data_IF_228546609128
#
_entry.id   IF_228546609128
#
_cell.length_a   1.000
_cell.length_b   1.000
_cell.length_c   1.000
_cell.angle_alpha   90.00
_cell.angle_beta   90.00
_cell.angle_gamma   90.00
#
_symmetry.space_group_name_H-M   'P 1'
#
loop_
_entity.id
_entity.type
_entity.pdbx_description
1 polymer ?
#
# COMPACT_ATOMS: atom_id res chain seq x y z
N UNK A 1 4.02 3.61 49.13
CA UNK A 1 4.30 4.40 48.41
C UNK A 1 4.83 4.19 46.81
N UNK A 2 6.40 4.32 47.17
CA UNK A 2 7.44 4.34 46.34
C UNK A 2 7.06 3.02 44.72
N UNK A 3 6.35 1.95 45.33
CA UNK A 3 6.11 0.84 44.45
C UNK A 3 4.62 1.34 43.17
N UNK A 4 3.40 2.48 43.96
CA UNK A 4 2.58 3.26 43.06
C UNK A 4 3.17 4.28 41.87
N UNK A 5 4.16 5.34 42.82
CA UNK A 5 4.59 5.93 42.02
C UNK A 5 5.58 5.32 41.03
N UNK A 6 6.32 4.42 40.76
CA UNK A 6 6.81 2.98 39.81
C UNK A 6 5.66 2.97 38.87
N UNK A 7 4.77 2.23 39.45
CA UNK A 7 3.86 2.07 38.16
C UNK A 7 3.05 2.62 37.53
N UNK A 8 2.75 4.28 37.97
CA UNK A 8 2.13 5.07 37.32
C UNK A 8 3.14 6.00 36.70
N UNK A 9 4.61 5.97 37.46
CA UNK A 9 5.92 6.14 35.73
C UNK A 9 5.93 5.36 34.60
N UNK A 10 5.85 4.35 34.78
CA UNK A 10 5.94 2.87 33.90
C UNK A 10 4.25 3.04 33.23
N UNK A 11 3.35 3.11 33.38
CA UNK A 11 1.79 3.11 32.26
C UNK A 11 2.06 4.52 32.09
N UNK A 12 2.86 5.56 32.53
CA UNK A 12 2.74 7.04 31.69
C UNK A 12 3.98 6.72 30.45
N UNK A 13 5.14 6.40 31.25
CA UNK A 13 5.88 6.19 29.83
C UNK A 13 5.33 5.41 28.77
N UNK A 14 4.42 4.68 28.73
CA UNK A 14 4.15 3.64 27.61
C UNK A 14 2.62 4.52 27.18
N UNK A 15 2.08 5.62 27.36
CA UNK A 15 1.52 6.82 26.77
C UNK A 15 2.24 7.73 26.66
N UNK A 16 3.23 7.88 26.66
CA UNK A 16 4.10 8.81 26.08
C UNK A 16 4.79 7.82 24.67
N UNK A 17 5.07 6.73 24.50
CA UNK A 17 5.74 6.25 23.35
C UNK A 17 4.27 6.00 22.40
N UNK A 18 3.25 5.92 22.78
CA UNK A 18 2.50 5.58 21.94
C UNK A 18 2.42 7.13 21.47
N UNK A 19 2.25 8.29 22.02
CA UNK A 19 2.11 9.17 21.38
C UNK A 19 3.47 9.52 20.83
N UNK A 20 4.47 9.15 20.65
CA UNK A 20 5.27 9.27 19.84
C UNK A 20 5.23 8.65 18.39
N UNK A 21 4.74 7.18 18.95
CA UNK A 21 3.80 6.49 17.31
C UNK A 21 2.92 6.58 16.90
N UNK A 22 1.99 7.80 17.52
CA UNK A 22 0.73 8.48 16.45
C UNK A 22 1.29 9.65 16.08
N UNK A 23 2.45 10.17 16.41
CA UNK A 23 3.05 11.12 15.42
C UNK A 23 3.51 10.42 13.88
N UNK A 24 4.40 9.58 13.96
CA UNK A 24 5.14 8.76 13.23
C UNK A 24 4.00 8.45 12.40
N UNK A 25 2.55 8.02 12.66
CA UNK A 25 1.50 6.83 11.45
C UNK A 25 0.69 8.02 11.41
N UNK A 26 0.24 9.23 12.21
CA UNK A 26 -1.25 9.91 12.31
C UNK A 26 -0.57 11.25 11.26
N UNK A 27 -1.98 11.71 10.51
CA UNK A 27 -1.83 12.95 10.06
C UNK A 27 -2.45 14.09 10.08
N UNK A 28 -2.52 14.94 10.58
CA UNK A 28 -3.37 16.12 10.28
C UNK A 28 -3.64 16.68 11.93
N UNK A 29 -5.11 16.60 12.11
CA UNK A 29 -5.16 16.71 14.13
C UNK A 29 -4.25 16.24 14.45
N UNK A 30 -4.32 14.51 14.62
CA UNK A 30 -3.90 13.92 15.34
C UNK A 30 -2.48 13.79 15.98
N UNK A 31 -1.71 13.90 14.54
CA UNK A 31 -0.53 14.22 14.94
C UNK A 31 -0.17 15.78 15.52
N UNK A 32 -0.65 16.93 15.55
CA UNK A 32 -0.60 17.73 16.26
C UNK A 32 -0.88 17.89 17.56
N UNK A 33 -1.90 16.93 17.87
CA UNK A 33 -2.20 16.65 19.50
C UNK A 33 -1.11 15.75 19.82
N UNK A 34 -0.46 14.49 19.36
CA UNK A 34 0.59 14.37 19.44
C UNK A 34 1.72 14.97 20.09
N UNK A 35 2.24 16.41 18.75
CA UNK A 35 3.37 17.00 19.68
C UNK A 35 3.23 17.69 20.28
N UNK A 36 1.85 18.16 20.67
CA UNK A 36 1.66 18.79 22.24
C UNK A 36 2.00 17.75 23.47
N UNK A 37 1.07 16.91 23.11
CA UNK A 37 1.26 15.95 24.53
C UNK A 37 2.79 15.37 24.41
N UNK A 38 3.32 14.78 23.57
CA UNK A 38 5.15 14.55 22.95
C UNK A 38 5.43 16.18 23.89
N UNK A 39 5.32 17.05 23.73
CA UNK A 39 6.37 18.72 24.61
C UNK A 39 5.92 18.45 25.98
N UNK A 40 4.80 17.94 26.14
CA UNK A 40 4.72 18.22 27.85
C UNK A 40 4.87 16.99 28.40
N UNK A 41 4.88 16.13 27.71
CA UNK A 41 5.87 14.94 28.60
C UNK A 41 6.97 15.13 28.84
N UNK A 42 7.80 15.56 27.93
CA UNK A 42 9.34 16.48 27.57
C UNK A 42 9.64 16.98 28.91
N UNK A 43 8.59 18.63 28.66
CA UNK A 43 8.73 19.14 29.79
C UNK A 43 8.50 18.90 31.33
N UNK A 44 8.28 18.20 31.40
CA UNK A 44 7.41 17.52 32.73
C UNK A 44 8.80 16.39 33.21
N UNK A 45 8.85 15.91 32.41
CA UNK A 45 10.57 15.39 32.47
C UNK A 45 11.71 15.63 32.69
N UNK A 46 11.85 16.83 32.19
CA UNK A 46 12.49 17.68 31.74
C UNK A 46 13.16 18.25 33.73
N UNK A 47 11.98 19.03 33.70
CA UNK A 47 11.60 19.58 35.81
C UNK A 47 11.70 18.52 36.62
N UNK A 48 11.53 17.32 36.42
CA UNK A 48 11.51 16.50 37.05
C UNK A 48 13.29 15.79 37.01
N UNK A 49 13.76 16.02 36.38
CA UNK A 49 15.22 15.49 36.11
C UNK A 49 16.26 15.00 37.20
N UNK A 50 16.20 15.91 38.29
CA UNK A 50 17.26 15.80 39.31
C UNK A 50 16.57 15.64 40.51
N UNK A 51 15.12 14.65 40.37
CA UNK A 51 14.68 14.03 41.94
C UNK A 51 14.18 12.40 40.95
N UNK A 52 14.55 12.24 39.72
CA UNK A 52 14.33 10.93 39.59
C UNK A 52 15.42 9.88 39.98
N UNK A 53 15.33 8.94 39.99
CA UNK A 53 16.46 7.76 40.93
C UNK A 53 16.96 6.72 39.56
N UNK A 54 18.27 6.65 39.11
CA UNK A 54 18.38 5.48 38.17
C UNK A 54 17.47 4.22 38.23
N UNK A 55 17.12 3.69 39.10
CA UNK A 55 16.02 2.65 38.86
C UNK A 55 14.52 3.18 38.13
N UNK A 56 14.38 4.57 38.11
CA UNK A 56 12.87 4.96 37.45
C UNK A 56 13.21 5.50 36.37
N UNK A 57 14.34 5.46 36.03
CA UNK A 57 15.10 5.50 34.37
C UNK A 57 15.12 3.99 33.85
N UNK A 58 15.28 3.07 34.58
CA UNK A 58 15.51 2.00 33.85
C UNK A 58 13.06 1.74 33.72
N UNK A 59 12.42 2.08 34.55
CA UNK A 59 11.28 2.53 34.81
C UNK A 59 10.49 2.55 33.42
N UNK A 60 11.31 3.64 32.74
CA UNK A 60 10.43 4.79 31.97
C UNK A 60 10.95 3.93 30.60
N UNK A 61 12.53 3.63 30.47
CA UNK A 61 12.54 2.99 29.19
C UNK A 61 12.51 1.89 28.97
N UNK A 62 12.00 0.68 30.03
CA UNK A 62 10.86 -0.30 29.92
C UNK A 62 9.44 0.05 29.48
N UNK A 63 9.18 1.03 30.18
CA UNK A 63 7.63 1.15 29.59
C UNK A 63 7.88 1.94 28.42
N UNK A 64 8.65 2.66 27.58
CA UNK A 64 8.76 3.11 26.33
C UNK A 64 9.00 1.96 24.93
N UNK A 65 9.74 0.99 25.69
CA UNK A 65 10.13 -0.11 24.57
C UNK A 65 8.59 -1.04 24.74
N UNK A 66 7.86 -1.26 25.61
CA UNK A 66 6.75 -2.18 26.07
C UNK A 66 5.42 -1.28 24.88
N UNK A 67 5.55 0.12 25.13
CA UNK A 67 4.31 0.96 24.66
C UNK A 67 5.13 1.10 23.09
N UNK A 68 5.96 0.85 22.89
CA UNK A 68 6.22 0.40 20.70
C UNK A 68 6.25 -0.46 20.58
N UNK A 69 6.13 -1.31 21.53
CA UNK A 69 5.85 -3.01 20.76
C UNK A 69 4.24 -2.93 20.81
N UNK A 70 3.58 -2.68 21.79
CA UNK A 70 1.77 -2.77 22.13
C UNK A 70 1.55 -1.82 20.65
N UNK A 71 2.04 -0.81 20.74
CA UNK A 71 1.14 -0.53 19.10
C UNK A 71 1.35 -0.61 18.21
N UNK A 72 2.66 -1.17 18.28
CA UNK A 72 2.92 -1.77 16.71
C UNK A 72 2.12 -3.14 16.30
N UNK A 73 2.35 -3.59 17.75
CA UNK A 73 1.06 -4.84 17.88
C UNK A 73 -0.19 -4.37 17.18
N UNK A 74 -1.11 -3.63 17.84
CA UNK A 74 -2.23 -2.98 17.56
C UNK A 74 -2.20 -2.49 16.28
N UNK A 75 -1.16 -1.73 15.54
CA UNK A 75 -0.86 -1.33 14.36
C UNK A 75 -1.04 -2.20 13.40
N UNK A 76 -0.75 -3.69 13.36
CA UNK A 76 -0.54 -4.86 13.27
C UNK A 76 -2.30 -5.48 12.76
N UNK A 77 -3.38 -5.62 14.01
CA UNK A 77 -4.32 -5.95 14.57
C UNK A 77 -4.94 -4.98 13.71
N UNK A 78 -5.00 -3.58 13.47
CA UNK A 78 -5.84 -3.00 12.37
C UNK A 78 -6.12 -3.38 11.22
N UNK A 79 -7.15 -4.04 11.37
CA UNK A 79 -7.76 -4.88 9.92
C UNK A 79 -8.65 -3.76 9.37
N UNK A 80 -8.37 -3.50 7.81
CA UNK A 80 -9.24 -3.33 6.82
C UNK A 80 -10.07 -3.73 6.41
N UNK A 81 -10.92 -3.87 6.99
CA UNK A 81 -12.21 -4.72 6.40
C UNK A 81 -12.45 -4.17 5.26
N UNK A 82 -12.28 -5.58 3.88
CA UNK A 82 -12.75 -5.52 3.03
C UNK A 82 -13.93 -6.30 2.84
N UNK A 83 -14.98 -5.55 2.96
CA UNK A 83 -16.69 -6.53 2.58
C UNK A 83 -16.48 -6.62 1.29
N UNK A 84 -15.42 -7.59 0.63
CA UNK A 84 -15.92 -8.19 -1.32
C UNK A 84 -17.39 -8.56 -0.88
N UNK A 85 -18.82 -8.04 -1.05
CA UNK A 85 -20.01 -8.80 -1.74
C UNK A 85 -19.83 -9.50 -2.62
N UNK A 86 -19.40 -11.12 -2.41
CA UNK A 86 -19.83 -11.37 -3.32
C UNK A 86 -20.91 -11.80 -3.46
N UNK A 87 -22.20 -11.29 -4.78
CA UNK A 87 -23.12 -11.19 -4.76
C UNK A 87 -23.39 -12.48 -6.03
N UNK A 88 -24.68 -12.96 -6.60
CA UNK A 88 -24.58 -13.87 -7.67
C UNK A 88 -24.59 -13.21 -8.21
N UNK A 89 -24.04 -13.86 -9.75
CA UNK A 89 -23.84 -13.60 -10.74
C UNK A 89 -25.69 -13.54 -11.78
N UNK A 90 -25.07 -12.27 -12.62
CA UNK A 90 -27.04 -12.26 -13.45
C UNK A 90 -26.76 -13.71 -14.22
N UNK A 91 -27.96 -13.84 -14.66
CA UNK A 91 -28.61 -15.20 -14.96
C UNK A 91 -28.04 -15.20 -17.20
N UNK A 92 -28.09 -13.85 -17.69
CA UNK A 92 -27.36 -13.44 -18.51
C UNK A 92 -26.54 -13.34 -18.49
N UNK A 93 -25.35 -14.16 -19.98
CA UNK A 93 -23.93 -14.06 -20.07
C UNK A 93 -23.63 -12.76 -20.77
N UNK A 94 -22.93 -11.84 -20.38
CA UNK A 94 -22.26 -11.02 -21.15
C UNK A 94 -21.34 -11.67 -22.27
N UNK A 95 -21.79 -11.18 -23.48
CA UNK A 95 -21.04 -11.88 -24.57
C UNK A 95 -19.78 -10.77 -24.92
N UNK A 96 -19.79 -9.38 -24.31
CA UNK A 96 -18.49 -8.87 -24.37
C UNK A 96 -16.76 -9.12 -23.90
N UNK A 97 -16.18 -8.82 -24.34
CA UNK A 97 -14.92 -9.66 -23.72
C UNK A 97 -14.45 -8.44 -22.75
N UNK A 98 -14.30 -8.60 -21.30
CA UNK A 98 -13.87 -7.79 -20.40
C UNK A 98 -12.40 -7.53 -20.27
N UNK A 99 -11.78 -6.35 -20.20
CA UNK A 99 -9.99 -6.51 -20.38
C UNK A 99 -10.08 -6.19 -18.91
N UNK A 100 -9.35 -6.57 -18.28
CA UNK A 100 -8.39 -6.31 -16.44
C UNK A 100 -7.50 -5.72 -17.07
N UNK A 101 -7.13 -4.14 -16.68
CA UNK A 101 -5.68 -3.74 -16.40
C UNK A 101 -5.21 -3.92 -15.10
N UNK A 102 -4.26 -4.46 -14.91
CA UNK A 102 -3.64 -4.63 -13.73
C UNK A 102 -3.03 -3.53 -13.18
N UNK A 103 -2.43 -2.81 -12.65
CA UNK A 103 -1.47 -1.92 -12.04
C UNK A 103 -1.15 -2.13 -10.76
N UNK A 104 -0.22 -1.74 -10.26
CA UNK A 104 0.72 -2.04 -8.48
C UNK A 104 -0.20 -1.10 -8.16
N UNK A 105 -0.35 0.25 -8.09
CA UNK A 105 -1.44 1.54 -7.78
C UNK A 105 -0.83 1.93 -6.48
N UNK A 106 -1.11 3.43 -6.24
CA UNK A 106 -0.34 3.74 -4.84
C UNK A 106 -1.40 4.82 -4.65
N UNK A 107 -2.06 5.30 -3.14
CA UNK A 107 -2.99 5.95 -3.09
C UNK A 107 -2.24 7.72 -2.79
N UNK A 108 -3.51 8.55 -3.62
CA UNK A 108 -2.94 9.75 -4.35
C UNK A 108 -2.45 10.82 -2.81
N UNK A 109 -2.95 10.42 -1.88
CA UNK A 109 -2.19 10.74 -0.55
C UNK A 109 -2.07 9.39 0.64
N UNK A 110 -1.39 10.04 1.18
CA UNK A 110 -1.10 9.62 2.68
C UNK A 110 -2.44 8.66 3.15
N UNK A 111 -2.17 7.21 3.12
CA UNK A 111 -3.83 6.59 3.64
C UNK A 111 -3.52 5.42 3.99
N UNK A 112 -3.46 5.75 5.43
CA UNK A 112 -3.03 4.60 6.57
C UNK A 112 -4.09 3.44 6.52
N UNK A 113 -4.95 3.19 5.88
CA UNK A 113 -5.47 1.95 5.87
C UNK A 113 -5.30 1.05 4.81
N UNK A 114 -4.85 2.19 3.05
CA UNK A 114 -4.26 0.99 2.52
C UNK A 114 -3.21 1.01 2.69
N UNK A 115 -2.23 1.39 3.37
CA UNK A 115 -1.21 1.13 3.90
C UNK A 115 -0.59 0.37 4.68
N UNK A 116 -1.53 -0.13 5.18
CA UNK A 116 -1.38 -1.24 6.48
C UNK A 116 -1.69 -2.47 5.70
N UNK A 117 -2.55 -2.38 4.97
CA UNK A 117 -3.49 -3.61 3.91
C UNK A 117 -2.27 -4.42 3.16
N UNK A 118 -1.25 -3.00 2.89
CA UNK A 118 -0.29 -3.48 1.61
C UNK A 118 0.40 -3.85 2.77
N UNK A 119 1.42 -3.65 3.65
CA UNK A 119 2.23 -3.63 4.68
C UNK A 119 1.99 -5.58 5.55
N UNK A 120 0.65 -5.61 5.37
CA UNK A 120 0.00 -6.65 5.77
C UNK A 120 0.21 -8.06 4.87
N UNK A 121 0.43 -7.68 3.53
CA UNK A 121 0.81 -9.36 2.10
C UNK A 121 2.07 -9.51 2.43
N UNK A 122 3.21 -8.64 3.27
CA UNK A 122 4.28 -9.42 3.50
C UNK A 122 4.72 -9.32 5.08
N UNK A 123 4.11 -10.76 5.34
CA UNK A 123 4.28 -11.23 6.38
C UNK A 123 5.43 -11.80 7.50
N UNK A 124 6.44 -11.25 7.78
CA UNK A 124 7.40 -11.63 8.35
C UNK A 124 6.92 -10.21 9.88
N UNK A 125 7.54 -11.36 10.67
CA UNK A 125 7.58 -10.53 12.35
C UNK A 125 8.21 -9.80 12.63
N UNK A 126 9.61 -9.70 12.10
CA UNK A 126 10.14 -8.44 11.88
C UNK A 126 9.72 -7.33 11.41
N UNK A 127 8.89 -7.51 10.38
CA UNK A 127 8.15 -6.70 9.86
C UNK A 127 7.05 -6.00 10.36
N UNK A 128 6.87 -6.40 10.86
CA UNK A 128 5.58 -6.06 12.15
C UNK A 128 5.98 -5.46 13.36
N UNK A 129 7.02 -4.80 13.74
CA UNK A 129 7.66 -4.10 14.73
C UNK A 129 7.97 -3.13 13.70
N UNK A 130 8.57 -3.13 12.43
CA UNK A 130 9.01 -2.06 11.89
C UNK A 130 7.96 -1.25 10.86
N UNK A 131 6.66 -1.60 11.26
CA UNK A 131 5.36 -1.12 10.55
C UNK A 131 5.01 1.09 10.69
N UNK A 132 5.40 1.03 12.00
CA UNK A 132 5.17 2.81 12.18
C UNK A 132 6.76 3.11 11.80
N UNK A 133 7.58 3.09 11.85
CA UNK A 133 8.84 3.25 11.14
C UNK A 133 8.50 3.46 9.32
N UNK A 134 8.19 2.42 8.77
CA UNK A 134 7.68 2.63 7.47
C UNK A 134 6.72 3.05 7.22
N UNK A 135 5.74 3.45 7.73
CA UNK A 135 4.70 4.47 7.88
C UNK A 135 5.06 5.83 8.15
N UNK A 136 5.78 5.76 8.55
CA UNK A 136 6.65 7.07 9.15
C UNK A 136 7.34 7.51 7.85
N UNK A 137 8.15 6.84 6.85
CA UNK A 137 8.85 6.91 5.78
C UNK A 137 7.53 7.30 4.42
N UNK A 138 6.73 6.25 4.12
CA UNK A 138 5.46 6.52 3.24
C UNK A 138 4.96 7.92 3.59
N UNK A 139 4.58 8.82 4.96
CA UNK A 139 4.06 9.76 5.37
C UNK A 139 4.62 11.12 4.67
N UNK A 140 6.23 11.06 5.17
CA UNK A 140 7.34 11.84 5.00
C UNK A 140 7.65 11.79 3.46
N UNK A 141 7.45 10.48 2.16
CA UNK A 141 7.42 10.82 0.73
C UNK A 141 6.42 11.79 0.76
N UNK A 142 5.18 11.26 0.85
CA UNK A 142 3.74 11.90 0.39
C UNK A 142 3.76 13.79 1.24
N UNK A 143 4.09 14.28 2.23
CA UNK A 143 4.64 15.36 2.64
C UNK A 143 5.55 16.17 1.59
N UNK A 144 6.29 15.39 1.01
CA UNK A 144 7.42 16.05 0.56
C UNK A 144 6.98 16.27 -0.72
N UNK A 145 6.08 15.06 -2.08
CA UNK A 145 5.39 15.12 -3.18
C UNK A 145 4.40 15.73 -3.04
N UNK A 146 3.26 15.61 -2.00
CA UNK A 146 2.16 16.17 -1.59
C UNK A 146 0.94 15.44 -2.72
N UNK A 147 0.44 15.65 -3.80
CA UNK A 147 -0.12 14.50 -3.95
C UNK A 147 0.14 13.64 -5.34
N UNK A 148 0.29 12.08 -5.37
CA UNK A 148 0.64 11.36 -6.05
C UNK A 148 -0.54 11.19 -7.48
N UNK A 149 0.35 11.27 -8.49
CA UNK A 149 -0.49 11.05 -9.98
C UNK A 149 -0.44 10.06 -10.85
N UNK A 150 0.38 9.09 -10.23
CA UNK A 150 0.51 7.55 -10.16
C UNK A 150 -0.91 7.12 -11.23
N UNK A 151 -1.76 7.11 -10.56
CA UNK A 151 -3.26 6.51 -10.96
C UNK A 151 -3.69 7.21 -12.18
N UNK A 152 -3.18 8.21 -12.53
CA UNK A 152 -3.52 9.21 -13.67
C UNK A 152 -3.04 8.39 -15.01
N UNK A 153 -2.18 8.19 -15.00
CA UNK A 153 -1.11 6.89 -15.84
C UNK A 153 -2.31 6.51 -16.47
N UNK A 154 -2.92 5.20 -15.26
CA UNK A 154 -3.64 3.80 -15.56
C UNK A 154 -4.87 4.24 -16.28
N UNK A 155 -5.71 5.68 -15.82
CA UNK A 155 -7.21 6.09 -16.25
C UNK A 155 -6.52 7.10 -17.76
N UNK A 156 -5.60 7.47 -18.32
CA UNK A 156 -5.37 7.89 -19.03
C UNK A 156 -4.76 6.65 -20.24
N UNK A 157 -4.27 5.38 -19.87
CA UNK A 157 -3.98 4.30 -20.40
C UNK A 157 -5.19 3.46 -21.23
N UNK A 158 -6.80 3.04 -20.18
CA UNK A 158 -7.79 2.98 -20.32
C UNK A 158 -8.55 3.70 -21.18
N UNK A 159 -8.99 5.26 -21.58
CA UNK A 159 -8.92 5.91 -22.08
C UNK A 159 -8.60 5.71 -23.61
N UNK A 160 -7.21 5.53 -23.58
CA UNK A 160 -6.22 5.38 -24.93
C UNK A 160 -7.09 3.89 -25.64
N UNK A 161 -6.89 3.21 -24.26
CA UNK A 161 -6.95 1.83 -25.00
C UNK A 161 -8.50 1.72 -25.71
N UNK A 162 -9.48 2.27 -24.70
CA UNK A 162 -11.05 2.12 -25.44
C UNK A 162 -11.21 2.90 -26.79
N UNK A 163 -10.12 3.48 -26.95
CA UNK A 163 -10.51 4.47 -28.38
C UNK A 163 -9.58 3.70 -29.18
N UNK A 164 -8.97 2.63 -29.01
CA UNK A 164 -8.25 1.74 -29.99
C UNK A 164 -9.07 0.10 -30.27
N UNK A 165 -10.09 0.01 -29.28
CA UNK A 165 -10.63 -1.56 -29.69
C UNK A 165 -11.73 -1.11 -30.03
N UNK A 166 -12.45 -2.22 -30.38
CA UNK A 166 -13.40 -1.67 -31.31
C UNK A 166 -14.65 -2.22 -30.56
N UNK A 167 -15.49 -2.35 -30.72
CA UNK A 167 -17.59 -2.46 -29.97
C UNK A 167 -17.08 -3.62 -29.44
N UNK A 168 -17.72 -4.07 -28.87
CA UNK A 168 -17.34 -4.97 -27.39
C UNK A 168 -16.34 -5.62 -26.65
N UNK A 169 -15.63 -4.45 -26.01
CA UNK A 169 -14.74 -4.68 -25.31
C UNK A 169 -15.07 -3.46 -24.27
N UNK A 170 -15.02 -4.55 -22.66
CA UNK A 170 -15.12 -3.59 -21.53
C UNK A 170 -14.18 -3.60 -20.75
N UNK A 171 -13.31 -2.31 -20.63
CA UNK A 171 -12.10 -2.10 -20.24
C UNK A 171 -12.30 -1.22 -18.86
N UNK A 172 -11.76 -2.40 -17.72
CA UNK A 172 -11.25 -1.86 -16.52
C UNK A 172 -10.01 -2.08 -15.73
N UNK A 173 -9.65 -0.76 -15.08
CA UNK A 173 -8.68 -0.89 -14.36
C UNK A 173 -9.04 -1.11 -12.86
N UNK A 174 -7.15 -2.12 -12.40
CA UNK A 174 -7.29 -2.35 -11.13
C UNK A 174 -6.30 -2.43 -10.68
N UNK A 175 -5.72 -2.47 -9.07
CA UNK A 175 -4.61 -2.11 -8.26
C UNK A 175 -4.21 -3.15 -7.60
N UNK A 176 -3.07 -3.66 -7.61
CA UNK A 176 -2.66 -4.52 -6.25
C UNK A 176 -3.01 -3.96 -4.99
N UNK A 177 -2.20 -2.64 -5.22
CA UNK A 177 -1.99 -1.83 -3.63
C UNK A 177 -2.83 -0.60 -3.62
N UNK A 178 -3.35 -0.62 -4.14
CA UNK A 178 -4.77 0.94 -3.77
C UNK A 178 -6.12 0.22 -4.86
N UNK A 179 -7.65 1.15 -4.43
CA UNK A 179 -8.79 0.70 -4.98
C UNK A 179 -8.89 1.36 -5.96
N UNK A 180 -9.56 0.79 -7.04
CA UNK A 180 -10.61 -0.63 -6.55
C UNK A 180 -9.55 -1.76 -6.74
N UNK A 181 -9.00 -2.33 -5.66
CA UNK A 181 -8.27 -3.97 -5.93
C UNK A 181 -9.00 -4.44 -7.07
N UNK A 182 -7.83 -5.29 -7.19
CA UNK A 182 -8.20 -6.19 -8.99
C UNK A 182 -9.50 -7.96 -8.16
N UNK A 183 -9.44 -7.91 -6.57
CA UNK A 183 -10.13 -9.11 -6.21
C UNK A 183 -11.45 -8.45 -6.42
N UNK A 184 -12.27 -7.09 -5.97
CA UNK A 184 -12.78 -6.55 -5.81
C UNK A 184 -13.55 -6.17 -7.53
N UNK A 185 -12.34 -5.46 -8.38
CA UNK A 185 -13.13 -5.39 -9.79
C UNK A 185 -13.37 -6.79 -10.21
N UNK A 186 -12.53 -8.09 -9.75
CA UNK A 186 -13.49 -9.57 -10.26
C UNK A 186 -14.56 -9.86 -9.65
N UNK A 187 -14.96 -9.67 -8.71
CA UNK A 187 -16.08 -9.93 -8.21
C UNK A 187 -17.29 -8.97 -8.10
N UNK A 188 -16.96 -7.99 -8.08
CA UNK A 188 -18.22 -6.93 -7.91
C UNK A 188 -18.65 -6.50 -9.33
N UNK A 189 -17.91 -6.34 -10.31
CA UNK A 189 -17.81 -6.16 -11.95
C UNK A 189 -17.96 -7.53 -12.76
N UNK A 190 -16.89 -8.52 -12.87
CA UNK A 190 -16.95 -9.82 -13.95
C UNK A 190 -17.56 -10.63 -13.79
N UNK A 191 -17.50 -10.96 -12.55
CA UNK A 191 -17.86 -12.58 -12.38
C UNK A 191 -19.77 -11.80 -12.09
N UNK A 192 -19.81 -10.77 -11.19
CA UNK A 192 -21.16 -10.56 -10.91
C UNK A 192 -21.85 -9.88 -12.56
N UNK A 193 -21.50 -9.45 -13.41
CA UNK A 193 -21.91 -9.31 -14.70
C UNK A 193 -21.77 -10.86 -15.96
N UNK A 194 -21.58 -11.60 -15.42
CA UNK A 194 -21.32 -13.00 -15.85
C UNK A 194 -20.24 -12.82 -17.13
N UNK A 195 -19.26 -11.86 -17.87
CA UNK A 195 -18.16 -12.04 -18.57
C UNK A 195 -18.01 -13.73 -18.83
N UNK A 196 -17.90 -14.23 -20.09
CA UNK A 196 -17.91 -15.08 -20.50
C UNK A 196 -16.07 -15.63 -20.96
N UNK A 197 -15.43 -14.09 -21.11
CA UNK A 197 -14.22 -13.72 -21.78
C UNK A 197 -13.35 -12.61 -21.50
N UNK A 198 -12.54 -13.13 -20.14
CA UNK A 198 -11.80 -11.89 -19.85
C UNK A 198 -10.26 -11.94 -19.73
N UNK A 199 -9.68 -11.15 -20.60
CA UNK A 199 -8.05 -10.65 -20.38
C UNK A 199 -7.63 -9.81 -19.39
N UNK A 200 -6.39 -10.91 -18.74
CA UNK A 200 -5.98 -10.11 -17.50
C UNK A 200 -4.81 -9.06 -18.06
N UNK A 201 -4.92 -8.15 -17.93
CA UNK A 201 -3.43 -7.20 -18.83
C UNK A 201 -2.79 -6.78 -17.93
N UNK A 202 -1.18 -7.13 -17.44
CA UNK A 202 -0.76 -7.20 -16.70
C UNK A 202 0.34 -5.39 -16.86
N UNK A 203 -0.10 -4.15 -16.42
CA UNK A 203 0.94 -3.06 -16.92
C UNK A 203 1.98 -3.36 -15.94
N UNK A 204 2.90 -4.38 -16.02
CA UNK A 204 4.28 -4.41 -15.26
C UNK A 204 5.27 -4.89 -16.44
N UNK A 205 5.98 -3.90 -15.87
CA UNK A 205 7.64 -4.34 -17.55
C UNK A 205 7.98 -5.50 -16.51
N UNK A 206 8.42 -6.05 -15.50
CA UNK A 206 9.23 -7.20 -14.54
C UNK A 206 7.99 -7.93 -13.78
N UNK A 207 8.41 -8.81 -13.56
CA UNK A 207 7.29 -10.02 -13.03
C UNK A 207 7.49 -9.65 -11.11
N UNK A 208 6.94 -9.01 -10.42
CA UNK A 208 7.05 -8.69 -9.10
C UNK A 208 6.53 -9.73 -8.29
N UNK A 209 7.31 -10.17 -7.09
CA UNK A 209 6.50 -10.76 -6.13
C UNK A 209 4.83 -10.72 -6.21
N UNK A 210 4.68 -9.62 -6.29
CA UNK A 210 3.42 -9.14 -5.57
C UNK A 210 2.38 -9.11 -6.85
N UNK A 211 3.14 -9.08 -7.91
CA UNK A 211 2.71 -9.82 -9.49
C UNK A 211 2.23 -11.10 -9.48
N UNK A 212 3.43 -12.04 -9.35
CA UNK A 212 3.55 -13.43 -9.43
C UNK A 212 2.23 -13.83 -8.74
N UNK A 213 1.95 -13.73 -7.16
CA UNK A 213 0.70 -13.75 -6.22
C UNK A 213 -0.41 -13.28 -7.16
N UNK A 214 -0.82 -12.14 -7.54
CA UNK A 214 -2.29 -12.09 -7.74
C UNK A 214 -2.54 -12.75 -8.78
N UNK A 215 -1.02 -13.06 -10.05
CA UNK A 215 -2.13 -14.17 -11.11
C UNK A 215 -2.12 -15.10 -10.48
N UNK A 216 -1.10 -15.93 -9.09
CA UNK A 216 -1.37 -17.44 -9.04
C UNK A 216 -2.83 -17.74 -8.36
N UNK A 217 -3.19 -16.29 -7.23
CA UNK A 217 -4.44 -15.99 -6.60
C UNK A 217 -5.46 -16.15 -7.72
N UNK A 218 -5.62 -15.31 -8.82
CA UNK A 218 -6.45 -15.31 -10.40
C UNK A 218 -6.90 -16.82 -10.74
N UNK A 219 -5.55 -17.23 -11.79
CA UNK A 219 -5.26 -18.63 -11.62
C UNK A 219 -6.14 -19.62 -11.06
N UNK A 220 -5.72 -19.44 -9.33
CA UNK A 220 -6.58 -20.67 -8.52
C UNK A 220 -8.38 -19.68 -9.08
N UNK A 221 -8.51 -19.04 -8.82
CA UNK A 221 -10.20 -18.88 -9.17
C UNK A 221 -10.25 -19.29 -10.29
N UNK A 222 -10.10 -19.04 -11.64
CA UNK A 222 -9.75 -19.57 -12.55
C UNK A 222 -10.44 -21.24 -12.67
N UNK A 223 -9.71 -21.90 -12.13
CA UNK A 223 -10.06 -23.16 -12.13
C UNK A 223 -11.02 -23.87 -11.14
N UNK A 224 -11.15 -23.32 -10.17
CA UNK A 224 -12.34 -23.37 -9.27
C UNK A 224 -13.75 -22.83 -10.54
N UNK A 225 -13.77 -21.67 -11.06
CA UNK A 225 -14.72 -21.52 -12.17
C UNK A 225 -14.44 -22.15 -13.11
N UNK A 226 -15.37 -23.44 -13.92
CA UNK A 226 -15.35 -24.16 -14.49
C UNK A 226 -15.45 -23.70 -15.83
N UNK A 227 -15.00 -22.48 -16.31
CA UNK A 227 -14.84 -22.28 -17.30
C UNK A 227 -13.61 -21.72 -18.42
N UNK A 228 -12.34 -21.83 -17.42
CA UNK A 228 -11.24 -20.79 -18.01
C UNK A 228 -11.70 -19.83 -18.89
N UNK A 229 -12.32 -18.83 -17.89
CA UNK A 229 -12.82 -17.48 -18.76
C UNK A 229 -11.68 -16.58 -18.50
N UNK A 230 -10.61 -16.60 -18.03
CA UNK A 230 -9.35 -15.64 -17.37
C UNK A 230 -8.07 -15.88 -18.24
N UNK A 231 -7.77 -15.65 -19.31
CA UNK A 231 -6.59 -15.49 -20.22
C UNK A 231 -5.67 -13.90 -19.74
N UNK A 232 -4.40 -14.50 -19.73
CA UNK A 232 -3.61 -13.69 -19.03
C UNK A 232 -2.27 -13.26 -19.81
N UNK A 233 -2.06 -12.17 -20.20
CA UNK A 233 -1.22 -11.13 -20.97
C UNK A 233 0.09 -10.94 -20.42
N UNK A 234 1.28 -11.68 -20.78
CA UNK A 234 2.65 -11.70 -20.24
C UNK A 234 3.09 -10.22 -20.00
N UNK A 235 3.99 -9.88 -19.06
CA UNK A 235 4.24 -8.15 -19.01
C UNK A 235 4.86 -7.96 -19.95
N UNK A 236 5.12 -6.93 -19.77
CA UNK A 236 5.90 -5.95 -20.91
C UNK A 236 7.46 -6.28 -21.29
N UNK A 237 7.95 -6.80 -20.93
CA UNK A 237 9.39 -6.62 -20.77
C UNK A 237 9.64 -7.06 -22.63
N UNK A 238 9.06 -8.14 -22.79
CA UNK A 238 9.50 -8.65 -23.88
C UNK A 238 8.32 -8.15 -24.98
N UNK A 239 8.29 -6.81 -25.54
CA UNK A 239 7.46 -6.01 -26.10
C UNK A 239 8.57 -5.24 -26.53
N UNK A 240 8.82 -5.50 -28.19
CA UNK A 240 9.63 -4.97 -28.83
C UNK A 240 9.26 -3.76 -29.00
N UNK A 241 8.43 -3.11 -29.07
CA UNK A 241 7.08 -1.61 -29.30
C UNK A 241 7.66 -0.76 -27.86
N UNK A 242 7.42 -1.31 -26.48
CA UNK A 242 7.91 -1.00 -25.66
C UNK A 242 9.72 -0.62 -25.87
N UNK A 243 10.23 -1.81 -25.61
CA UNK A 243 11.49 -1.23 -26.25
C UNK A 243 12.04 -0.19 -26.88
N UNK A 244 11.66 -0.26 -28.27
CA UNK A 244 11.57 0.89 -29.26
C UNK A 244 11.23 1.80 -28.67
N UNK A 245 9.79 2.36 -27.61
CA UNK A 245 9.75 3.45 -27.15
C UNK A 245 10.42 4.09 -26.09
N UNK A 246 11.20 3.53 -25.17
CA UNK A 246 12.20 3.94 -24.41
C UNK A 246 13.49 4.29 -24.95
N UNK A 247 14.02 3.18 -26.11
CA UNK A 247 15.21 3.91 -26.97
C UNK A 247 14.76 5.14 -27.83
N UNK A 248 13.48 5.81 -28.19
CA UNK A 248 13.26 6.96 -28.82
C UNK A 248 13.15 7.90 -27.73
N UNK A 249 13.02 7.25 -27.03
CA UNK A 249 12.90 8.47 -25.51
C UNK A 249 14.56 9.04 -25.08
N UNK A 250 15.28 8.13 -24.39
CA UNK A 250 16.76 8.57 -24.54
C UNK A 250 16.98 9.02 -25.25
N UNK A 251 17.01 8.80 -26.88
CA UNK A 251 17.96 9.08 -27.92
C UNK A 251 17.09 10.70 -28.05
N UNK A 252 16.07 11.38 -27.43
CA UNK A 252 15.68 12.42 -27.27
C UNK A 252 16.37 13.47 -26.05
N UNK A 253 16.82 13.33 -25.19
CA UNK A 253 17.37 13.81 -24.52
C UNK A 253 18.67 14.56 -24.83
N UNK A 254 18.93 15.52 -24.54
CA UNK A 254 19.65 16.13 -25.32
C UNK A 254 20.83 16.43 -24.68
N UNK A 255 21.82 15.49 -24.54
CA UNK A 255 23.06 15.10 -23.43
C UNK A 255 24.43 14.57 -24.42
N UNK A 256 25.93 14.85 -23.79
CA UNK A 256 26.30 14.03 -24.58
C UNK A 256 26.69 12.78 -24.63
N UNK A 257 26.44 12.21 -25.45
CA UNK A 257 26.23 10.72 -25.60
C UNK A 257 27.21 9.98 -25.16
N UNK A 258 28.92 10.76 -25.23
CA UNK A 258 29.88 9.49 -24.59
C UNK A 258 30.01 10.03 -23.49
N UNK A 259 29.48 10.97 -22.47
CA UNK A 259 29.76 10.79 -20.87
C UNK A 259 28.50 10.70 -20.18
N UNK A 260 27.70 10.00 -21.06
CA UNK A 260 26.57 9.82 -19.97
C UNK A 260 26.24 8.18 -19.96
N UNK A 261 26.00 7.69 -18.66
CA UNK A 261 25.61 6.46 -18.76
C UNK A 261 23.92 5.87 -18.00
N UNK A 262 23.84 5.44 -18.81
CA UNK A 262 21.98 5.15 -18.74
C UNK A 262 21.60 4.15 -17.10
N UNK A 263 21.02 4.25 -16.82
CA UNK A 263 20.41 3.36 -15.22
C UNK A 263 19.25 3.29 -15.35
N UNK A 264 19.07 1.91 -15.45
CA UNK A 264 17.49 1.36 -15.36
C UNK A 264 17.27 0.96 -13.90
N UNK A 265 16.27 1.51 -12.91
CA UNK A 265 16.06 1.16 -11.60
C UNK A 265 14.48 0.41 -11.99
N UNK A 266 14.63 -0.65 -11.84
CA UNK A 266 13.75 -1.53 -11.71
C UNK A 266 13.42 -2.21 -10.14
#
# INVERSE_FOLDING_TARGET
MKMIENIKTFFLSIIFAIFILCYFVSFGMLERFSIIMITLFIYTYIRNIKKITMKCHCTVFTGIVLGIILCSYILFFFEYKNDIKKEPSTISKNENTAVLLLFDGEPERYDLPVLLKNMHTNDNLKNRIYIPFRLYQYKRAYEHIGISRYNDISKNLREKLLKHLDEGYDVYVAYLNNKPYYKEIIYEKIIKENYSKVIVAPIFLTESKAYKRAVYDLEMENLYASNGMLKFMSPLWDSEKTAKSIVKQVCKINSKKNEVGIVFNS
#
